data_IF_322355944801
#
_entry.id   IF_322355944801
#
_cell.length_a   1.000
_cell.length_b   1.000
_cell.length_c   1.000
_cell.angle_alpha   90.00
_cell.angle_beta   90.00
_cell.angle_gamma   90.00
#
_symmetry.space_group_name_H-M   'P 1'
#
loop_
_entity.id
_entity.type
_entity.pdbx_description
1 polymer ?
#
# COMPACT_ATOMS: atom_id res chain seq x y z
N UNK A 1 22.52 89.11 60.21
CA UNK A 1 23.14 87.59 59.89
C UNK A 1 22.34 86.65 58.99
N UNK A 2 23.35 87.31 58.10
CA UNK A 2 22.41 85.88 56.46
C UNK A 2 23.52 84.54 56.44
N UNK A 3 22.78 83.55 57.02
CA UNK A 3 23.40 81.97 56.97
C UNK A 3 22.89 81.48 55.32
N UNK A 4 24.31 81.49 54.82
CA UNK A 4 24.14 81.22 53.56
C UNK A 4 24.52 79.52 53.32
N UNK A 5 23.39 79.00 52.77
CA UNK A 5 23.87 77.28 53.00
C UNK A 5 24.04 76.48 51.91
N UNK A 6 24.90 76.73 51.38
CA UNK A 6 26.03 75.78 50.11
C UNK A 6 25.22 74.57 50.10
N UNK A 7 24.81 74.18 48.73
CA UNK A 7 24.11 73.00 48.51
C UNK A 7 24.63 72.54 47.70
N UNK A 8 25.77 71.45 47.90
CA UNK A 8 27.04 70.58 46.99
C UNK A 8 26.31 69.51 46.52
N UNK A 9 25.90 69.65 45.10
CA UNK A 9 25.22 68.36 43.73
C UNK A 9 26.48 67.96 43.93
N UNK A 10 26.54 66.29 43.60
CA UNK A 10 26.78 65.19 43.63
C UNK A 10 26.34 64.78 42.39
N UNK A 11 27.33 65.01 41.78
CA UNK A 11 27.36 64.17 40.24
C UNK A 11 27.90 62.55 40.01
N UNK A 12 26.82 62.36 40.15
CA UNK A 12 26.24 60.46 40.15
C UNK A 12 26.89 60.33 38.92
N UNK A 13 27.97 59.91 38.32
CA UNK A 13 28.48 59.49 36.95
C UNK A 13 27.89 58.04 36.81
N UNK A 14 27.35 57.80 36.17
CA UNK A 14 26.19 56.52 35.56
C UNK A 14 27.65 55.75 34.70
N UNK A 15 27.72 54.78 35.30
CA UNK A 15 28.80 53.77 34.62
C UNK A 15 27.97 53.14 33.43
N UNK A 16 28.60 53.04 32.57
CA UNK A 16 27.40 52.16 31.56
C UNK A 16 27.77 50.88 31.78
N UNK A 17 26.84 50.63 31.98
CA UNK A 17 26.44 48.89 32.08
C UNK A 17 26.66 48.10 30.31
N UNK A 18 27.92 48.05 30.05
CA UNK A 18 27.96 47.38 28.75
C UNK A 18 27.46 45.80 28.35
N UNK A 19 26.55 45.91 28.21
CA UNK A 19 25.60 44.77 27.69
C UNK A 19 26.73 44.25 26.97
N UNK A 20 27.57 43.36 27.53
CA UNK A 20 28.17 41.71 27.05
C UNK A 20 26.87 41.02 26.12
N UNK A 21 26.81 41.15 24.96
CA UNK A 21 26.05 40.50 24.10
C UNK A 21 27.10 38.93 24.39
N UNK A 22 26.63 37.93 25.03
CA UNK A 22 27.54 36.48 25.04
C UNK A 22 26.99 36.02 23.51
N UNK A 23 27.59 36.11 22.33
CA UNK A 23 27.26 35.31 21.72
C UNK A 23 27.57 34.16 21.82
N UNK A 24 26.79 32.91 22.14
CA UNK A 24 26.96 31.35 22.55
C UNK A 24 27.44 31.22 21.32
N UNK A 25 28.45 29.96 21.46
CA UNK A 25 29.64 29.55 20.86
C UNK A 25 28.60 29.18 19.33
N UNK A 26 29.12 29.13 18.44
CA UNK A 26 27.63 28.94 17.03
C UNK A 26 28.36 27.53 16.49
N UNK A 27 27.51 26.50 16.77
CA UNK A 27 27.17 24.84 16.68
C UNK A 27 27.99 24.74 15.46
N UNK A 28 28.96 23.84 14.90
CA UNK A 28 28.93 23.04 14.04
C UNK A 28 28.11 21.56 13.77
N UNK A 29 28.17 21.19 12.87
CA UNK A 29 27.73 19.57 12.44
C UNK A 29 28.51 18.63 13.37
N UNK A 30 29.68 18.85 13.46
CA UNK A 30 30.62 17.42 14.58
C UNK A 30 29.98 17.85 16.38
N UNK A 31 29.63 19.36 16.85
CA UNK A 31 28.89 19.04 17.70
C UNK A 31 27.88 18.43 18.37
N UNK A 32 26.98 17.76 17.19
CA UNK A 32 25.79 17.25 17.70
C UNK A 32 25.93 15.93 17.95
N UNK A 33 27.50 15.17 17.67
CA UNK A 33 27.78 13.86 18.20
C UNK A 33 28.32 13.98 18.88
N UNK A 34 28.01 14.92 20.21
CA UNK A 34 28.53 14.75 21.79
C UNK A 34 27.63 14.20 22.38
N UNK A 35 26.57 14.48 22.22
CA UNK A 35 25.01 14.12 22.71
C UNK A 35 23.89 13.56 21.63
N UNK A 36 23.91 13.60 20.25
CA UNK A 36 22.90 12.87 19.47
C UNK A 36 23.50 11.77 19.05
N UNK A 37 24.26 11.07 19.56
CA UNK A 37 24.95 9.87 18.93
C UNK A 37 23.80 8.83 18.12
N UNK A 38 22.70 8.62 18.73
CA UNK A 38 21.44 8.05 17.96
C UNK A 38 21.09 8.29 17.02
N UNK A 39 21.22 9.39 16.86
CA UNK A 39 20.19 10.19 15.69
C UNK A 39 21.42 10.25 14.51
N UNK A 40 22.58 10.66 14.90
CA UNK A 40 23.75 10.65 13.84
C UNK A 40 24.10 9.16 13.36
N UNK A 41 23.83 8.43 14.20
CA UNK A 41 24.10 6.81 13.98
C UNK A 41 22.89 6.42 12.95
N UNK A 42 21.70 6.63 13.40
CA UNK A 42 20.10 6.87 12.44
C UNK A 42 20.46 6.94 11.08
N UNK A 43 20.91 8.14 10.74
CA UNK A 43 21.01 9.36 10.04
C UNK A 43 22.31 8.56 8.60
N UNK A 44 23.52 7.91 9.51
CA UNK A 44 24.34 7.51 8.79
C UNK A 44 24.17 5.87 8.18
N UNK A 45 23.27 5.56 8.73
CA UNK A 45 22.70 3.75 8.47
C UNK A 45 21.67 4.15 7.48
N UNK A 46 20.75 4.39 7.80
CA UNK A 46 19.39 4.40 7.26
C UNK A 46 19.12 6.18 6.43
N UNK A 47 19.61 7.02 6.68
CA UNK A 47 19.70 8.28 6.00
C UNK A 47 19.12 8.13 4.87
N UNK A 48 19.27 7.42 3.92
CA UNK A 48 19.22 7.44 2.53
C UNK A 48 20.10 8.80 2.28
N UNK A 49 19.70 9.41 1.19
CA UNK A 49 20.52 10.89 0.65
C UNK A 49 20.37 11.96 1.85
N UNK A 50 19.80 11.50 2.80
CA UNK A 50 19.94 13.05 3.93
C UNK A 50 21.08 12.43 4.75
N UNK A 51 21.88 11.38 4.20
CA UNK A 51 23.27 11.01 5.17
C UNK A 51 24.32 12.02 4.03
N UNK A 52 23.82 12.88 3.37
CA UNK A 52 24.81 14.31 2.63
C UNK A 52 24.11 15.54 3.05
N UNK A 53 23.38 15.16 4.01
CA UNK A 53 22.74 16.18 4.30
C UNK A 53 23.73 17.08 5.81
N UNK A 54 24.10 18.20 6.45
CA UNK A 54 24.68 18.45 7.31
C UNK A 54 23.07 18.65 8.35
N UNK A 55 23.58 18.43 9.68
CA UNK A 55 22.63 18.64 11.24
C UNK A 55 22.20 19.79 10.66
N UNK A 56 22.56 20.99 10.70
CA UNK A 56 22.37 22.39 10.68
C UNK A 56 21.72 23.12 9.52
N UNK A 57 22.06 22.15 8.78
CA UNK A 57 21.25 22.53 7.12
C UNK A 57 19.20 22.10 7.71
N UNK A 58 18.77 21.11 8.36
CA UNK A 58 17.87 20.88 9.07
C UNK A 58 17.32 21.60 10.25
N UNK A 59 18.13 21.97 11.49
CA UNK A 59 17.97 21.98 12.73
C UNK A 59 19.16 23.35 12.96
N UNK A 60 18.47 24.51 12.38
CA UNK A 60 18.99 25.69 12.27
C UNK A 60 19.22 26.20 13.70
N UNK A 61 18.51 26.07 14.82
CA UNK A 61 18.41 26.86 16.05
C UNK A 61 18.57 25.46 16.87
N UNK A 62 19.09 25.37 18.68
CA UNK A 62 18.92 24.42 19.52
C UNK A 62 17.88 25.26 20.55
N UNK A 63 17.72 24.10 21.14
CA UNK A 63 17.02 24.48 22.71
C UNK A 63 18.63 24.55 23.51
N UNK A 64 18.19 25.93 24.08
CA UNK A 64 17.04 26.69 25.06
C UNK A 64 16.27 27.90 23.97
N UNK A 65 17.21 28.29 22.97
CA UNK A 65 17.00 29.01 22.07
C UNK A 65 15.62 29.36 21.39
N UNK A 66 15.25 27.74 21.27
CA UNK A 66 13.39 27.72 20.30
C UNK A 66 12.87 26.65 21.32
N UNK A 67 11.75 26.22 21.05
CA UNK A 67 10.46 25.68 21.76
C UNK A 67 10.90 24.11 20.77
N UNK A 68 11.33 23.05 21.35
CA UNK A 68 10.85 21.48 20.72
C UNK A 68 10.47 21.43 19.38
N UNK A 69 9.29 21.85 19.88
CA UNK A 69 8.38 22.00 18.50
C UNK A 69 8.69 22.26 17.30
N UNK A 70 9.21 23.35 17.43
CA UNK A 70 10.22 24.33 16.27
C UNK A 70 11.33 23.52 15.64
N UNK A 71 12.20 22.54 16.47
CA UNK A 71 13.17 22.04 16.38
C UNK A 71 12.99 21.44 14.78
N UNK A 72 12.01 20.76 14.88
CA UNK A 72 11.53 19.83 13.87
C UNK A 72 11.44 20.92 11.98
N UNK A 73 12.30 20.90 11.25
CA UNK A 73 11.89 22.05 10.28
C UNK A 73 10.95 21.57 8.99
N UNK A 74 10.37 22.44 8.68
CA UNK A 74 9.24 21.63 7.43
C UNK A 74 10.04 21.26 6.21
N UNK A 75 9.54 19.94 5.96
CA UNK A 75 10.14 19.04 4.52
C UNK A 75 9.78 20.14 3.36
N UNK A 76 8.90 20.85 3.52
CA UNK A 76 8.42 21.77 2.06
C UNK A 76 10.09 22.26 1.78
N UNK A 77 10.87 22.65 3.11
CA UNK A 77 11.98 23.71 2.46
C UNK A 77 12.65 23.47 1.58
N UNK A 78 12.64 21.99 1.31
CA UNK A 78 13.77 21.17 0.13
C UNK A 78 13.10 20.34 -0.68
N UNK A 79 11.62 19.41 -0.11
CA UNK A 79 10.99 18.67 -0.65
C UNK A 79 9.89 19.74 -1.45
N UNK A 80 9.78 19.82 -2.83
CA UNK A 80 9.18 20.51 -3.68
C UNK A 80 9.23 19.83 -5.23
N UNK A 81 8.12 20.20 -5.95
CA UNK A 81 8.17 19.97 -7.34
C UNK A 81 7.21 18.43 -7.62
N UNK A 82 7.15 17.66 -6.64
CA UNK A 82 6.71 16.39 -7.10
C UNK A 82 5.38 16.80 -6.14
N UNK A 83 4.26 15.37 -6.84
CA UNK A 83 2.75 14.96 -6.10
C UNK A 83 2.96 14.71 -4.75
N UNK A 84 3.76 13.58 -4.24
CA UNK A 84 4.22 13.34 -3.55
C UNK A 84 3.99 14.43 -2.55
N UNK A 85 5.06 15.74 -2.88
CA UNK A 85 5.38 16.20 -1.75
C UNK A 85 4.35 17.82 -1.54
N UNK A 86 2.95 17.09 -2.30
CA UNK A 86 1.99 18.63 -1.85
C UNK A 86 1.36 17.46 -0.43
N UNK A 87 1.25 16.27 -0.34
CA UNK A 87 0.99 15.61 1.12
C UNK A 87 1.39 16.84 1.96
N UNK A 88 0.29 16.62 2.98
CA UNK A 88 0.24 17.47 4.41
C UNK A 88 0.76 17.09 5.24
N UNK A 89 1.12 16.11 5.57
CA UNK A 89 1.21 15.07 6.92
C UNK A 89 2.41 13.88 6.36
N UNK A 90 3.63 14.67 5.96
CA UNK A 90 4.65 13.68 6.04
C UNK A 90 5.02 12.87 7.13
N UNK A 91 5.15 13.38 8.53
CA UNK A 91 5.46 12.65 9.52
C UNK A 91 4.09 11.53 9.62
N UNK A 92 2.98 11.67 9.43
CA UNK A 92 2.06 10.74 9.64
C UNK A 92 3.10 9.31 8.79
N UNK A 93 3.43 9.03 7.63
CA UNK A 93 4.23 8.23 7.19
C UNK A 93 5.74 8.29 7.71
N UNK A 94 6.46 9.68 7.18
CA UNK A 94 7.91 9.73 7.25
C UNK A 94 8.34 9.71 9.01
N UNK A 95 7.64 8.72 9.63
CA UNK A 95 7.67 9.00 11.69
C UNK A 95 8.93 9.69 11.88
N UNK A 96 10.29 8.94 11.41
CA UNK A 96 11.60 9.64 11.90
C UNK A 96 12.54 10.21 10.31
N UNK A 97 12.34 11.19 10.38
CA UNK A 97 13.17 11.74 9.53
C UNK A 97 14.60 11.74 9.06
N UNK A 98 15.13 11.27 10.21
CA UNK A 98 16.10 10.38 10.03
C UNK A 98 16.37 9.36 9.39
N UNK A 99 15.70 8.52 9.41
CA UNK A 99 15.43 7.01 8.48
C UNK A 99 14.33 7.12 7.68
N UNK A 100 14.46 8.02 6.61
CA UNK A 100 12.93 8.71 6.12
C UNK A 100 12.31 7.55 4.70
N UNK A 101 12.82 7.00 4.52
CA UNK A 101 12.70 5.27 3.94
C UNK A 101 12.00 4.18 4.49
N UNK A 102 11.69 4.36 6.12
CA UNK A 102 11.67 3.52 6.82
C UNK A 102 10.22 3.62 7.39
N UNK A 103 9.11 3.75 6.52
CA UNK A 103 7.87 4.03 6.49
C UNK A 103 6.78 2.97 7.94
N UNK A 104 6.49 3.25 8.37
CA UNK A 104 5.43 2.87 8.70
C UNK A 104 4.01 3.14 8.74
N UNK A 105 2.79 2.85 8.78
CA UNK A 105 1.32 3.26 8.67
C UNK A 105 0.61 2.56 9.85
N UNK A 106 0.62 2.92 11.08
CA UNK A 106 0.09 2.36 12.10
C UNK A 106 -0.67 3.34 12.16
N UNK A 107 -1.87 2.93 12.95
CA UNK A 107 -3.17 3.64 13.01
C UNK A 107 -3.70 4.76 12.57
N UNK A 108 -3.92 5.00 11.35
CA UNK A 108 -4.51 6.53 10.76
C UNK A 108 -4.88 5.56 9.29
N UNK A 109 -6.18 6.05 8.66
CA UNK A 109 -6.48 5.54 7.60
C UNK A 109 -5.78 6.66 6.76
N UNK A 110 -5.00 5.94 5.60
CA UNK A 110 -4.09 7.08 4.42
C UNK A 110 -4.49 6.32 2.96
N UNK A 111 -5.51 6.60 2.84
CA UNK A 111 -6.19 5.84 1.33
C UNK A 111 -6.05 6.93 0.45
N UNK A 112 -5.75 8.09 1.18
CA UNK A 112 -5.56 9.23 0.21
C UNK A 112 -4.26 9.19 -0.14
N UNK A 113 -3.24 9.18 1.09
CA UNK A 113 -1.90 9.11 0.64
C UNK A 113 -1.64 8.18 -0.16
N UNK A 114 -1.87 7.22 0.04
CA UNK A 114 -1.54 5.77 -0.76
C UNK A 114 -2.09 6.24 -2.44
N UNK A 115 -3.56 6.82 -2.73
CA UNK A 115 -4.04 6.88 -3.75
C UNK A 115 -3.20 7.66 -5.05
N UNK A 116 -2.32 8.62 -4.17
CA UNK A 116 -1.45 9.62 -4.62
C UNK A 116 -0.22 8.69 -5.82
N UNK A 117 -0.20 7.65 -5.27
CA UNK A 117 1.21 7.08 -6.47
C UNK A 117 0.32 5.66 -6.33
N UNK A 118 -0.92 5.02 -5.72
CA UNK A 118 -1.45 3.98 -6.01
C UNK A 118 -2.88 3.66 -6.53
N UNK A 119 -3.07 4.65 -7.90
CA UNK A 119 -4.27 4.90 -7.85
C UNK A 119 -4.92 3.54 -8.65
N UNK A 120 -4.69 3.42 -9.04
CA UNK A 120 -4.96 1.56 -9.77
C UNK A 120 -5.35 0.98 -8.77
N UNK A 121 -5.24 0.54 -7.60
CA UNK A 121 -5.72 -0.60 -6.38
C UNK A 121 -7.06 0.16 -5.98
N UNK A 122 -6.79 1.41 -5.72
CA UNK A 122 -8.10 2.38 -5.30
C UNK A 122 -9.21 2.11 -6.17
N UNK A 123 -8.93 2.29 -7.13
CA UNK A 123 -10.13 2.17 -8.25
C UNK A 123 -11.09 1.23 -8.38
N UNK A 124 -10.00 -0.29 -8.25
CA UNK A 124 -10.37 -1.77 -8.43
C UNK A 124 -11.67 -1.61 -6.96
N UNK A 125 -10.93 -1.34 -5.54
CA UNK A 125 -11.82 -1.62 -4.50
C UNK A 125 -12.95 -0.36 -4.37
N UNK A 126 -12.83 0.42 -5.26
CA UNK A 126 -14.46 1.40 -5.87
C UNK A 126 -15.14 0.47 -6.36
N UNK A 127 -14.50 0.16 -7.87
CA UNK A 127 -15.05 -0.76 -8.54
C UNK A 127 -15.77 -1.91 -8.28
N UNK A 128 -15.01 -2.70 -7.97
CA UNK A 128 -15.32 -4.21 -7.64
C UNK A 128 -15.19 -4.08 -6.08
N UNK A 129 -17.09 -3.97 -5.44
CA UNK A 129 -17.63 -3.92 -4.00
C UNK A 129 -17.44 -5.13 -3.87
N UNK A 130 -16.30 -5.20 -2.17
CA UNK A 130 -16.04 -6.68 -1.31
C UNK A 130 -15.82 -6.62 -0.32
N UNK A 131 -16.08 -7.46 0.61
CA UNK A 131 -15.26 -7.18 2.26
C UNK A 131 -14.35 -6.33 2.35
N UNK A 132 -13.51 -6.56 1.51
CA UNK A 132 -12.12 -5.87 0.98
C UNK A 132 -11.91 -4.03 0.85
N UNK A 133 -13.28 -3.92 0.03
CA UNK A 133 -13.50 -2.82 0.16
C UNK A 133 -13.61 -1.74 1.11
N UNK A 134 -14.60 -2.38 2.11
CA UNK A 134 -14.78 -1.62 3.46
C UNK A 134 -13.08 -1.83 4.33
N UNK A 135 -11.89 -2.11 3.93
CA UNK A 135 -10.87 -2.05 5.13
C UNK A 135 -9.85 -0.85 4.27
N UNK A 136 -9.56 -0.38 5.70
CA UNK A 136 -8.01 0.70 5.17
C UNK A 136 -7.11 -0.19 4.45
N UNK A 137 -6.22 0.63 3.45
CA UNK A 137 -5.16 -0.01 3.16
C UNK A 137 -4.39 -0.69 3.99
N UNK A 138 -3.76 0.11 5.55
CA UNK A 138 -3.03 -0.17 6.39
C UNK A 138 -3.24 -1.25 7.05
N UNK A 139 -4.43 -1.51 7.17
CA UNK A 139 -5.42 -2.94 7.47
C UNK A 139 -4.80 -4.31 6.62
N UNK A 140 -4.03 -4.40 5.49
CA UNK A 140 -3.40 -5.23 4.74
C UNK A 140 -1.91 -5.01 5.08
N UNK A 141 -1.48 -3.66 4.46
CA UNK A 141 -0.23 -3.22 4.02
C UNK A 141 0.26 -2.46 5.35
N UNK A 142 1.21 -3.42 6.38
CA UNK A 142 1.20 -2.34 7.54
C UNK A 142 2.82 -2.08 7.30
N UNK A 143 3.45 -2.04 6.15
CA UNK A 143 4.77 -1.57 6.10
C UNK A 143 4.42 -0.90 4.19
N UNK A 144 5.65 -0.06 3.84
CA UNK A 144 5.26 0.09 2.44
C UNK A 144 6.48 -0.69 1.85
N UNK A 145 6.04 -1.49 0.58
CA UNK A 145 6.13 -2.57 -0.52
C UNK A 145 5.94 -3.97 0.44
N UNK A 146 5.42 -4.25 1.61
CA UNK A 146 4.88 -5.50 2.46
C UNK A 146 3.60 -5.82 1.27
N UNK A 147 3.75 -7.31 1.19
CA UNK A 147 2.72 -7.56 0.79
C UNK A 147 2.04 -9.11 1.55
N UNK A 148 0.56 -9.07 2.20
CA UNK A 148 0.42 -9.52 2.67
C UNK A 148 -0.04 -10.97 2.83
N UNK A 149 0.43 -11.80 3.34
CA UNK A 149 -0.31 -13.32 3.18
C UNK A 149 -1.62 -13.37 3.37
N UNK A 150 -2.32 -13.97 2.07
CA UNK A 150 -3.96 -14.03 1.98
C UNK A 150 -3.78 -15.10 3.33
N UNK A 151 -3.27 -16.20 4.23
CA UNK A 151 -3.48 -17.45 4.29
C UNK A 151 -3.60 -16.68 6.23
N UNK A 152 -2.79 -15.58 6.00
CA UNK A 152 -3.08 -15.13 7.87
C UNK A 152 -4.75 -15.00 7.84
N UNK A 153 -5.28 -14.89 6.96
CA UNK A 153 -7.21 -14.25 7.52
C UNK A 153 -7.80 -15.24 6.89
N UNK A 154 -7.75 -16.28 5.64
CA UNK A 154 -8.43 -17.30 4.47
C UNK A 154 -7.47 -18.47 4.72
N UNK A 155 -8.61 -19.30 4.78
CA UNK A 155 -8.62 -20.84 4.60
C UNK A 155 -8.14 -21.28 3.24
N UNK A 156 -7.19 -22.50 2.70
CA UNK A 156 -6.91 -22.53 1.58
C UNK A 156 -8.32 -23.40 0.79
N UNK A 157 -8.33 -23.15 -0.50
CA UNK A 157 -9.55 -24.19 -0.80
C UNK A 157 -9.60 -25.32 -1.36
N UNK A 158 -7.61 -25.53 -1.14
CA UNK A 158 -7.54 -27.12 -0.72
C UNK A 158 -6.21 -27.18 -0.23
N UNK A 159 -5.70 -28.15 0.76
CA UNK A 159 -4.50 -28.15 1.35
C UNK A 159 -3.57 -27.57 1.08
N UNK A 160 -2.76 -27.93 -0.19
CA UNK A 160 -1.34 -27.58 -0.80
C UNK A 160 -1.58 -25.96 -1.31
N UNK A 161 -2.77 -25.36 -0.72
CA UNK A 161 -2.63 -23.93 -1.76
C UNK A 161 -1.60 -22.98 -1.22
N UNK A 162 -0.77 -22.39 -1.71
CA UNK A 162 0.29 -21.56 -1.13
C UNK A 162 -0.55 -20.17 -1.80
N UNK A 163 -0.01 -19.11 -1.13
CA UNK A 163 -0.03 -17.76 -1.01
C UNK A 163 -0.19 -17.33 -2.85
N UNK A 164 0.99 -18.48 -3.95
CA UNK A 164 1.16 -17.80 -4.78
C UNK A 164 -0.40 -18.52 -5.75
N UNK A 165 -0.56 -19.31 -5.35
CA UNK A 165 -1.88 -19.90 -5.50
C UNK A 165 -3.22 -18.92 -6.07
N UNK A 166 -3.24 -18.32 -4.72
CA UNK A 166 -4.21 -17.12 -4.57
C UNK A 166 -4.55 -16.29 -5.35
N UNK A 167 -3.28 -15.97 -5.67
CA UNK A 167 -2.78 -14.82 -6.94
C UNK A 167 -2.95 -15.63 -8.17
N UNK A 168 -2.77 -16.35 -8.38
CA UNK A 168 -3.39 -16.71 -10.04
C UNK A 168 -4.57 -16.50 -10.53
N UNK A 169 -5.51 -16.72 -9.26
CA UNK A 169 -7.30 -16.41 -9.69
C UNK A 169 -7.75 -14.85 -9.09
N UNK A 170 -7.37 -14.84 -7.54
CA UNK A 170 -7.77 -13.79 -7.11
C UNK A 170 -7.14 -12.35 -7.15
N UNK A 171 -7.10 -11.21 -7.90
CA UNK A 171 -6.70 -10.18 -7.35
C UNK A 171 -7.33 -9.27 -6.14
N UNK A 172 -6.15 -8.69 -5.05
CA UNK A 172 -7.08 -8.74 -3.93
C UNK A 172 -8.01 -7.79 -3.49
N UNK A 173 -7.79 -6.77 -4.39
CA UNK A 173 -8.34 -5.10 -5.02
C UNK A 173 -9.69 -5.63 -5.30
N UNK A 174 -9.54 -6.55 -6.06
CA UNK A 174 -10.85 -6.75 -6.59
C UNK A 174 -11.08 -8.60 -6.98
N UNK A 175 -11.03 -9.29 -5.49
CA UNK A 175 -11.15 -10.93 -5.52
C UNK A 175 -12.40 -11.62 -5.73
N UNK A 176 -13.74 -11.12 -6.04
CA UNK A 176 -14.55 -11.27 -6.40
C UNK A 176 -14.64 -11.57 -8.14
N UNK A 177 -13.97 -10.94 -8.72
CA UNK A 177 -13.77 -10.89 -10.26
C UNK A 177 -12.80 -11.74 -10.25
N UNK A 178 -12.94 -13.31 -10.24
CA UNK A 178 -12.20 -14.46 -10.22
C UNK A 178 -11.33 -14.62 -11.76
N UNK A 179 -10.34 -14.79 -12.15
CA UNK A 179 -9.73 -14.70 -13.57
C UNK A 179 -8.28 -15.90 -13.48
N UNK A 180 -8.40 -17.00 -14.51
CA UNK A 180 -7.15 -17.84 -14.64
C UNK A 180 -7.04 -17.75 -15.63
N UNK A 181 -5.83 -18.34 -16.08
CA UNK A 181 -4.86 -18.73 -16.99
C UNK A 181 -5.28 -20.67 -17.91
N UNK A 182 -4.72 -20.20 -18.72
CA UNK A 182 -5.33 -21.72 -19.69
C UNK A 182 -4.50 -22.91 -19.16
N UNK A 183 -3.55 -22.90 -18.27
CA UNK A 183 -2.60 -23.75 -17.66
C UNK A 183 -3.08 -24.39 -15.87
N UNK A 184 -4.42 -23.54 -15.60
CA UNK A 184 -4.90 -23.54 -14.31
C UNK A 184 -5.21 -24.86 -14.47
N UNK A 185 -4.78 -25.95 -13.33
CA UNK A 185 -5.22 -26.78 -12.94
C UNK A 185 -6.61 -27.76 -12.63
N UNK A 186 -7.49 -28.22 -13.07
CA UNK A 186 -8.84 -29.49 -12.49
C UNK A 186 -8.77 -28.80 -10.72
N UNK A 187 -7.95 -29.23 -9.99
CA UNK A 187 -8.29 -29.50 -8.81
C UNK A 187 -8.54 -28.35 -8.43
N UNK A 188 -8.29 -26.76 -8.84
CA UNK A 188 -8.72 -25.66 -7.88
C UNK A 188 -9.85 -25.70 -8.25
N UNK A 189 -10.65 -25.64 -9.42
CA UNK A 189 -12.17 -25.82 -9.93
C UNK A 189 -12.99 -26.61 -9.03
N UNK A 190 -12.39 -28.07 -9.02
CA UNK A 190 -13.27 -29.18 -8.31
C UNK A 190 -12.90 -28.86 -6.71
N UNK A 191 -12.15 -28.12 -6.07
CA UNK A 191 -12.64 -27.48 -4.71
C UNK A 191 -14.06 -26.91 -4.41
N UNK A 192 -15.00 -25.90 -5.49
CA UNK A 192 -16.08 -25.73 -5.62
C UNK A 192 -17.05 -26.44 -6.31
N UNK A 193 -16.05 -27.18 -7.89
CA UNK A 193 -17.43 -27.51 -8.53
C UNK A 193 -16.45 -29.33 -8.57
N UNK A 194 -16.91 -29.90 -7.43
CA UNK A 194 -16.38 -31.61 -7.10
C UNK A 194 -17.20 -32.48 -8.26
N UNK A 195 -18.47 -31.89 -8.04
CA UNK A 195 -19.83 -32.82 -9.24
C UNK A 195 -19.32 -32.52 -10.57
N UNK A 196 -18.96 -31.34 -10.91
CA UNK A 196 -18.70 -31.23 -12.50
C UNK A 196 -17.68 -31.87 -12.91
N UNK A 197 -16.47 -31.57 -11.96
CA UNK A 197 -15.49 -32.69 -12.16
C UNK A 197 -15.38 -33.82 -12.18
N UNK A 198 -16.22 -34.74 -11.34
CA UNK A 198 -16.32 -36.24 -11.41
C UNK A 198 -17.23 -36.67 -12.53
N UNK A 199 -18.30 -35.97 -12.98
CA UNK A 199 -18.99 -35.65 -14.41
C UNK A 199 -18.17 -36.25 -15.38
N UNK A 200 -17.12 -34.73 -15.90
CA UNK A 200 -16.56 -34.59 -16.59
C UNK A 200 -15.63 -35.89 -16.64
N UNK A 201 -15.03 -36.83 -15.16
CA UNK A 201 -14.25 -37.85 -15.49
C UNK A 201 -15.08 -39.21 -16.04
N UNK A 202 -16.18 -39.27 -15.79
CA UNK A 202 -16.89 -39.91 -16.23
C UNK A 202 -17.53 -40.31 -17.52
N UNK A 203 -17.53 -39.06 -17.84
CA UNK A 203 -18.21 -39.01 -19.22
C UNK A 203 -17.04 -40.14 -20.22
N UNK A 204 -18.23 -40.49 -21.39
CA UNK A 204 -18.11 -41.51 -22.56
C UNK A 204 -17.76 -40.94 -23.62
N UNK A 205 -17.35 -39.67 -24.07
CA UNK A 205 -17.06 -38.89 -24.83
C UNK A 205 -15.56 -38.19 -24.91
N UNK A 206 -14.89 -37.03 -25.89
CA UNK A 206 -13.63 -37.00 -25.59
C UNK A 206 -13.67 -35.64 -24.83
N UNK A 207 -14.70 -35.20 -24.26
CA UNK A 207 -14.77 -34.26 -23.25
C UNK A 207 -13.83 -34.62 -22.06
N UNK A 208 -13.69 -36.02 -21.63
CA UNK A 208 -13.45 -36.65 -20.91
C UNK A 208 -11.10 -36.28 -20.21
N UNK A 209 -10.93 -36.36 -21.94
CA UNK A 209 -9.44 -35.43 -21.58
C UNK A 209 -9.31 -33.94 -21.53
N UNK A 210 -10.10 -33.37 -21.73
CA UNK A 210 -10.34 -31.62 -21.72
C UNK A 210 -10.00 -31.37 -20.09
N UNK A 211 -9.08 -30.01 -20.21
CA UNK A 211 -9.44 -29.17 -19.02
C UNK A 211 -10.60 -28.36 -19.09
N UNK A 212 -10.92 -27.81 -17.71
CA UNK A 212 -12.07 -27.31 -17.33
C UNK A 212 -11.70 -25.72 -17.94
N UNK A 213 -10.46 -25.49 -17.56
CA UNK A 213 -10.21 -23.99 -18.48
C UNK A 213 -10.42 -23.90 -20.01
N UNK A 214 -10.18 -24.96 -20.78
CA UNK A 214 -9.96 -25.43 -22.24
C UNK A 214 -11.30 -24.93 -22.47
N UNK A 215 -13.08 -24.81 -22.01
CA UNK A 215 -14.01 -24.80 -22.30
C UNK A 215 -14.19 -23.41 -21.43
N UNK A 216 -14.18 -23.53 -20.07
CA UNK A 216 -14.17 -21.65 -18.76
C UNK A 216 -13.32 -21.35 -19.34
N UNK A 217 -13.38 -20.23 -20.32
CA UNK A 217 -11.86 -19.82 -20.33
C UNK A 217 -11.49 -18.00 -19.88
N UNK A 218 -10.65 -18.07 -19.31
CA UNK A 218 -10.13 -17.01 -18.38
C UNK A 218 -10.30 -15.77 -17.22
N UNK A 219 -12.53 -15.96 -17.06
CA UNK A 219 -13.25 -15.60 -16.51
C UNK A 219 -14.14 -16.51 -16.23
N UNK A 220 -14.35 -16.69 -14.71
CA UNK A 220 -15.28 -17.48 -13.83
C UNK A 220 -16.67 -17.32 -14.21
N UNK A 221 -17.82 -17.71 -14.18
CA UNK A 221 -18.89 -17.71 -14.63
C UNK A 221 -19.23 -17.94 -15.99
N UNK A 222 -18.24 -17.67 -16.74
CA UNK A 222 -18.37 -17.79 -18.21
C UNK A 222 -18.57 -19.28 -18.88
N UNK A 223 -19.71 -19.14 -19.79
CA UNK A 223 -20.49 -20.75 -19.56
C UNK A 223 -20.06 -20.80 -21.37
N UNK A 224 -19.61 -21.66 -22.44
CA UNK A 224 -18.86 -21.57 -23.48
C UNK A 224 -20.18 -21.79 -23.98
N UNK A 225 -19.92 -21.27 -25.31
CA UNK A 225 -21.31 -21.77 -26.48
C UNK A 225 -20.68 -22.81 -27.15
N UNK A 226 -21.32 -24.44 -27.07
CA UNK A 226 -20.95 -25.71 -27.64
C UNK A 226 -20.65 -25.31 -29.07
N UNK A 227 -21.54 -24.48 -29.82
CA UNK A 227 -21.35 -24.46 -31.29
C UNK A 227 -19.75 -23.23 -31.79
N UNK A 228 -18.81 -23.16 -30.64
CA UNK A 228 -17.99 -22.59 -30.95
C UNK A 228 -17.07 -23.34 -32.00
N UNK A 229 -17.03 -24.79 -31.07
CA UNK A 229 -16.47 -25.86 -31.47
C UNK A 229 -16.90 -27.10 -32.33
N UNK A 230 -18.33 -26.98 -32.41
CA UNK A 230 -19.08 -28.05 -32.67
C UNK A 230 -19.62 -28.02 -34.14
N UNK A 231 -19.96 -26.69 -34.12
CA UNK A 231 -20.83 -25.67 -35.15
C UNK A 231 -22.36 -26.16 -35.23
N UNK A 232 -22.97 -26.42 -36.61
CA UNK A 232 -24.53 -27.05 -36.03
C UNK A 232 -23.98 -28.62 -36.39
N UNK A 233 -23.78 -29.58 -35.72
CA UNK A 233 -24.09 -30.88 -36.17
C UNK A 233 -25.14 -31.30 -35.94
N UNK A 234 -26.36 -30.85 -36.09
CA UNK A 234 -27.58 -31.01 -36.49
C UNK A 234 -28.43 -30.48 -37.81
N UNK A 235 -29.05 -31.26 -38.32
CA UNK A 235 -30.56 -29.98 -39.52
C UNK A 235 -31.12 -28.90 -38.88
N UNK A 236 -31.08 -27.92 -39.26
CA UNK A 236 -31.82 -26.52 -38.77
C UNK A 236 -32.81 -26.86 -38.40
N UNK A 237 -33.72 -27.47 -39.19
CA UNK A 237 -34.98 -28.05 -38.87
C UNK A 237 -35.24 -29.09 -37.50
N UNK A 238 -34.34 -29.70 -37.45
CA UNK A 238 -34.60 -30.26 -35.68
C UNK A 238 -34.22 -29.27 -34.83
N UNK A 239 -32.61 -28.15 -34.86
CA UNK A 239 -31.71 -27.28 -34.12
C UNK A 239 -33.48 -26.51 -34.00
N UNK A 240 -34.57 -25.92 -35.05
CA UNK A 240 -35.30 -25.23 -34.24
C UNK A 240 -36.35 -25.56 -33.72
N UNK A 241 -36.54 -27.11 -33.18
CA UNK A 241 -37.39 -27.21 -32.47
C UNK A 241 -37.35 -26.86 -31.21
N UNK A 242 -36.03 -26.47 -30.57
CA UNK A 242 -35.06 -27.06 -29.13
C UNK A 242 -34.63 -25.07 -29.25
N UNK A 243 -34.58 -25.11 -27.22
CA UNK A 243 -34.57 -24.01 -27.40
C UNK A 243 -32.14 -23.43 -27.19
N UNK A 244 -31.60 -25.12 -27.36
CA UNK A 244 -30.27 -24.89 -27.52
C UNK A 244 -29.59 -26.44 -26.90
N UNK A 245 -28.49 -26.54 -27.62
CA UNK A 245 -28.11 -28.38 -27.17
C UNK A 245 -28.38 -28.61 -26.07
N UNK A 246 -28.38 -28.41 -24.65
CA UNK A 246 -28.73 -28.89 -23.33
C UNK A 246 -30.68 -29.48 -23.40
N UNK A 247 -31.29 -28.79 -24.33
CA UNK A 247 -32.13 -29.37 -24.01
C UNK A 247 -32.49 -31.19 -24.40
N UNK A 248 -31.66 -31.70 -25.20
CA UNK A 248 -31.24 -32.66 -25.22
C UNK A 248 -30.00 -33.72 -24.72
N UNK A 249 -29.03 -32.74 -24.30
CA UNK A 249 -27.72 -33.17 -24.11
C UNK A 249 -27.40 -33.02 -22.56
N UNK A 250 -28.54 -32.56 -21.76
CA UNK A 250 -28.78 -32.73 -20.44
C UNK A 250 -27.61 -31.48 -19.54
N UNK A 251 -26.64 -32.55 -19.59
CA UNK A 251 -25.33 -32.12 -18.56
C UNK A 251 -24.02 -32.03 -19.45
N UNK A 252 -23.52 -31.12 -20.38
CA UNK A 252 -21.89 -31.12 -21.11
C UNK A 252 -21.17 -31.79 -20.18
N UNK A 253 -20.77 -31.94 -18.50
CA UNK A 253 -20.03 -32.44 -18.28
C UNK A 253 -19.92 -34.46 -17.82
N UNK A 254 -21.05 -34.29 -18.70
CA UNK A 254 -21.61 -36.13 -18.02
C UNK A 254 -22.21 -36.54 -19.68
N UNK A 255 -21.82 -36.20 -20.73
CA UNK A 255 -22.44 -36.89 -22.04
C UNK A 255 -22.30 -38.01 -21.94
N UNK A 256 -23.60 -39.02 -22.65
CA UNK A 256 -23.48 -40.10 -23.43
C UNK A 256 -22.90 -40.01 -24.73
N UNK A 257 -22.68 -40.65 -24.88
CA UNK A 257 -23.05 -41.83 -26.97
C UNK A 257 -24.00 -41.73 -27.01
#
# INVERSE_FOLDING_TARGET
MIFLVSIGFIFVQKIPLGAQSSTLPQLKDDDCLKCHKKEVSLIQTEGGKHKGVGCLSCHENHFPNIPKEQMIPKCSKCHSGKEHYTLENCLGCHQNPHTPLKISFEGKSLKKECASCHATPVKELEGFKSKHSALDCNFCHTKHKEIPNCLNCHSPHIAEQTFKDCLSCHNPHKPLKVTYDMNTPNKYCMACHEKEGLNLGNTQTKHKTLACVFCHRSEHKTIPDCGACHGSPHPKEMLAKFKGCLDCHNDPHLLMK
#
